data_IF_009294602406
#
_entry.id   IF_009294602406
#
_cell.length_a   1.000
_cell.length_b   1.000
_cell.length_c   1.000
_cell.angle_alpha   90.00
_cell.angle_beta   90.00
_cell.angle_gamma   90.00
#
_symmetry.space_group_name_H-M   'P 1'
#
loop_
_entity.id
_entity.type
_entity.pdbx_description
1 polymer ?
#
# COMPACT_ATOMS: atom_id res chain seq x y z
N UNK A 1 -19.23 -1.09 6.27
CA UNK A 1 -20.25 0.03 7.23
C UNK A 1 -19.04 1.36 7.75
N UNK A 2 -18.13 2.66 7.27
CA UNK A 2 -17.58 3.05 7.58
C UNK A 2 -17.72 3.86 9.53
N UNK A 3 -16.85 3.58 10.10
CA UNK A 3 -16.84 4.26 11.45
C UNK A 3 -16.09 5.54 11.30
N UNK A 4 -16.93 6.54 11.97
CA UNK A 4 -16.64 7.97 11.64
C UNK A 4 -15.74 7.97 13.28
N UNK A 5 -14.51 8.61 12.96
CA UNK A 5 -13.24 8.52 13.84
C UNK A 5 -12.82 10.08 13.72
N UNK A 6 -12.87 10.91 15.18
CA UNK A 6 -12.34 12.24 15.46
C UNK A 6 -10.90 12.37 15.42
N UNK A 7 -10.36 13.48 14.80
CA UNK A 7 -9.25 13.46 14.66
C UNK A 7 -9.16 14.47 15.70
N UNK A 8 -8.32 14.43 16.65
CA UNK A 8 -8.08 15.54 18.02
C UNK A 8 -6.77 16.24 18.72
N UNK A 9 -5.98 15.97 16.62
CA UNK A 9 -4.65 16.91 17.09
C UNK A 9 -4.98 18.14 16.04
N UNK A 10 -3.97 19.19 16.11
CA UNK A 10 -4.34 19.96 15.32
C UNK A 10 -3.88 19.43 13.92
N UNK A 11 -3.93 20.53 12.85
CA UNK A 11 -3.31 20.04 11.39
C UNK A 11 -2.17 19.03 11.47
N UNK A 12 -2.23 17.99 11.17
CA UNK A 12 -0.87 17.32 10.92
C UNK A 12 -0.77 17.05 9.59
N UNK A 13 0.57 17.66 9.05
CA UNK A 13 1.10 17.14 7.93
C UNK A 13 2.15 16.46 7.86
N UNK A 14 1.89 15.66 6.84
CA UNK A 14 3.02 14.33 6.93
C UNK A 14 4.02 13.94 5.97
N UNK A 15 4.90 14.55 6.42
CA UNK A 15 6.35 14.37 4.79
C UNK A 15 6.02 12.83 4.03
N UNK A 16 6.16 12.76 2.72
CA UNK A 16 6.50 11.54 2.25
C UNK A 16 7.89 10.97 2.05
N UNK A 17 8.38 10.10 2.38
CA UNK A 17 9.84 8.98 2.07
C UNK A 17 9.16 8.59 1.01
N UNK A 18 10.57 7.82 0.49
CA UNK A 18 10.45 7.00 -0.74
C UNK A 18 10.17 5.86 -0.05
N UNK A 19 9.75 5.25 -1.04
CA UNK A 19 9.11 4.17 -0.89
C UNK A 19 10.15 2.64 -0.70
N UNK A 20 10.47 1.72 0.07
CA UNK A 20 10.88 0.66 0.33
C UNK A 20 10.82 -0.21 0.51
N UNK A 21 11.29 -1.17 0.75
CA UNK A 21 10.83 -2.61 2.10
C UNK A 21 11.62 -2.24 3.30
N UNK A 22 12.30 -1.38 3.53
CA UNK A 22 13.01 -1.38 4.96
C UNK A 22 12.27 -0.22 5.46
N UNK A 23 11.49 0.93 4.99
CA UNK A 23 10.88 1.88 5.60
C UNK A 23 9.31 1.01 5.51
N UNK A 24 8.62 0.01 4.80
CA UNK A 24 7.36 -0.39 4.63
C UNK A 24 7.21 -1.64 5.48
N UNK A 25 8.28 -2.19 5.81
CA UNK A 25 8.21 -4.01 6.29
C UNK A 25 6.72 -3.94 7.36
N UNK A 26 6.94 -2.83 8.28
CA UNK A 26 5.53 -2.78 9.15
C UNK A 26 4.46 -2.94 8.81
N UNK A 27 4.01 -2.97 7.28
CA UNK A 27 3.04 -2.18 6.78
C UNK A 27 2.62 -3.18 6.12
N UNK A 28 3.79 -3.66 5.40
CA UNK A 28 3.68 -5.07 4.11
C UNK A 28 4.40 -5.43 3.25
N UNK A 29 4.57 -5.45 1.97
CA UNK A 29 6.02 -5.60 1.33
C UNK A 29 6.07 -4.85 0.23
N UNK A 30 6.95 -4.62 -0.49
CA UNK A 30 7.11 -3.93 -1.41
C UNK A 30 7.86 -5.01 -2.31
N UNK A 31 7.20 -4.88 -3.63
CA UNK A 31 7.45 -5.86 -4.85
C UNK A 31 8.31 -4.91 -6.00
N UNK A 32 9.45 -5.57 -6.12
CA UNK A 32 10.29 -4.39 -6.80
C UNK A 32 11.37 -5.58 -7.50
N UNK A 33 12.01 -5.16 -8.76
CA UNK A 33 13.10 -6.16 -9.17
C UNK A 33 14.56 -5.35 -7.76
N UNK A 34 14.95 -6.82 -7.26
CA UNK A 34 16.03 -6.12 -6.23
C UNK A 34 17.24 -6.14 -6.83
N UNK A 35 17.12 -6.60 -8.19
CA UNK A 35 18.78 -5.96 -8.83
C UNK A 35 18.27 -6.20 -10.14
N UNK A 36 18.29 -4.65 -9.84
CA UNK A 36 17.53 -4.10 -11.47
C UNK A 36 18.63 -3.59 -12.28
N UNK A 37 20.31 -3.75 -12.28
CA UNK A 37 21.22 -3.78 -12.99
C UNK A 37 21.49 -5.14 -13.47
N UNK A 38 21.43 -6.27 -12.78
CA UNK A 38 21.68 -7.51 -13.05
C UNK A 38 20.87 -7.98 -14.22
N UNK A 39 21.91 -8.21 -15.57
CA UNK A 39 20.96 -8.91 -16.36
C UNK A 39 21.19 -10.49 -16.42
N UNK A 40 20.28 -11.34 -16.74
CA UNK A 40 20.00 -12.69 -17.10
C UNK A 40 21.43 -13.01 -18.03
N UNK A 41 22.06 -14.40 -17.33
CA UNK A 41 22.86 -14.64 -18.52
C UNK A 41 23.17 -16.49 -18.11
N UNK A 42 23.54 -17.42 -19.40
CA UNK A 42 23.51 -18.43 -18.82
C UNK A 42 24.44 -19.03 -18.08
N UNK A 43 25.53 -17.86 -17.41
CA UNK A 43 26.61 -18.14 -16.20
C UNK A 43 26.26 -16.34 -15.40
N UNK A 44 25.11 -16.58 -14.86
CA UNK A 44 25.12 -15.64 -13.81
C UNK A 44 26.56 -15.71 -12.49
N UNK A 45 27.10 -14.63 -11.98
CA UNK A 45 27.51 -14.89 -10.66
C UNK A 45 27.12 -15.13 -9.84
N UNK A 46 26.89 -14.51 -8.55
CA UNK A 46 26.56 -15.01 -7.08
C UNK A 46 25.50 -14.01 -7.36
N UNK A 47 24.37 -15.16 -6.79
CA UNK A 47 23.05 -14.33 -6.83
C UNK A 47 22.92 -14.32 -5.41
N UNK A 48 21.62 -13.34 -5.24
CA UNK A 48 20.84 -13.76 -3.90
C UNK A 48 20.35 -14.78 -3.60
N UNK A 49 20.02 -15.31 -2.06
CA UNK A 49 19.70 -16.27 -1.85
C UNK A 49 18.16 -16.76 -2.20
N UNK A 50 16.99 -15.75 -2.82
CA UNK A 50 15.61 -16.41 -3.06
C UNK A 50 16.00 -15.93 -4.91
N UNK A 51 16.80 -15.61 -5.65
CA UNK A 51 17.37 -15.37 -6.84
C UNK A 51 17.68 -16.98 -7.46
N UNK A 52 16.93 -17.41 -8.64
CA UNK A 52 16.73 -19.29 -9.16
C UNK A 52 16.68 -18.64 -11.13
N UNK A 53 18.11 -19.38 -11.44
CA UNK A 53 18.07 -19.32 -12.99
C UNK A 53 17.11 -20.04 -13.54
N UNK A 54 16.27 -19.23 -14.39
CA UNK A 54 15.16 -19.86 -14.83
C UNK A 54 15.59 -19.59 -16.44
N UNK A 55 14.56 -20.24 -17.57
CA UNK A 55 14.32 -20.58 -18.62
C UNK A 55 15.73 -20.61 -19.52
N UNK A 56 16.51 -21.57 -19.24
CA UNK A 56 17.83 -21.53 -19.69
C UNK A 56 18.64 -20.55 -19.30
N UNK A 57 18.61 -19.68 -18.54
CA UNK A 57 19.65 -18.54 -18.31
C UNK A 57 19.10 -17.71 -19.34
N UNK A 58 18.68 -17.25 -19.47
CA UNK A 58 17.52 -16.57 -19.80
C UNK A 58 16.92 -15.60 -18.74
N UNK A 59 16.33 -15.87 -17.48
CA UNK A 59 15.34 -15.43 -16.83
C UNK A 59 15.96 -15.24 -15.00
N UNK A 60 15.69 -14.69 -14.70
CA UNK A 60 16.39 -14.38 -13.24
C UNK A 60 14.19 -14.82 -12.94
N UNK A 61 14.27 -16.31 -11.58
CA UNK A 61 13.22 -16.03 -10.87
C UNK A 61 13.45 -15.54 -9.51
N UNK A 62 12.91 -14.15 -9.30
CA UNK A 62 13.10 -14.23 -7.43
C UNK A 62 11.73 -14.79 -6.84
N UNK A 63 11.93 -16.01 -5.88
CA UNK A 63 10.99 -16.67 -5.22
C UNK A 63 10.45 -15.72 -3.97
N UNK A 64 9.39 -15.66 -3.74
CA UNK A 64 8.29 -15.33 -2.81
C UNK A 64 8.81 -14.12 -2.34
N UNK A 65 8.47 -13.20 -3.72
CA UNK A 65 8.37 -11.39 -3.56
C UNK A 65 7.32 -10.86 -2.79
N UNK A 66 6.51 -11.41 -2.00
CA UNK A 66 5.21 -11.22 -1.08
C UNK A 66 4.65 -12.43 -0.83
N UNK A 67 4.18 -12.19 0.21
CA UNK A 67 2.73 -13.55 0.74
C UNK A 67 1.53 -12.59 0.68
N UNK A 68 1.19 -13.67 0.08
CA UNK A 68 -0.40 -13.76 0.27
C UNK A 68 -1.33 -14.63 1.41
N UNK A 69 -2.18 -13.74 2.47
CA UNK A 69 -2.83 -13.93 2.87
C UNK A 69 -4.56 -14.75 2.67
N UNK A 70 -4.77 -15.58 3.11
CA UNK A 70 -6.25 -15.88 3.19
C UNK A 70 -6.89 -16.11 4.40
N UNK A 71 -7.31 -15.46 5.32
CA UNK A 71 -7.59 -15.65 6.85
C UNK A 71 -9.24 -16.17 6.97
N UNK A 72 -9.89 -15.65 6.23
CA UNK A 72 -11.56 -15.44 5.91
C UNK A 72 -11.91 -17.24 6.65
N UNK A 73 -11.13 -18.02 6.30
CA UNK A 73 -11.71 -19.42 7.17
C UNK A 73 -12.11 -19.24 8.78
N UNK A 74 -11.40 -17.70 9.55
CA UNK A 74 -11.29 -17.88 11.24
C UNK A 74 -12.60 -16.42 11.01
N UNK A 75 -13.18 -16.06 9.59
CA UNK A 75 -14.39 -15.08 9.63
C UNK A 75 -15.33 -15.65 10.42
N UNK A 76 -16.65 -14.89 11.19
CA UNK A 76 -17.85 -14.99 11.64
C UNK A 76 -19.04 -15.77 10.32
N UNK A 77 -18.80 -15.18 8.64
CA UNK A 77 -19.77 -15.62 8.00
C UNK A 77 -18.76 -17.22 7.54
N UNK A 78 -18.39 -18.35 8.12
CA UNK A 78 -18.42 -19.44 8.39
C UNK A 78 -18.76 -20.20 7.16
N UNK A 79 -19.75 -19.97 6.20
CA UNK A 79 -20.81 -20.56 5.36
C UNK A 79 -20.08 -20.01 3.57
N UNK A 80 -19.52 -18.64 4.15
CA UNK A 80 -18.78 -17.84 2.69
C UNK A 80 -17.42 -18.00 2.39
N UNK A 81 -17.42 -18.69 1.95
CA UNK A 81 -15.71 -19.56 1.00
C UNK A 81 -15.13 -18.43 0.77
N UNK A 82 -13.91 -17.82 1.03
CA UNK A 82 -13.42 -16.93 0.39
C UNK A 82 -12.68 -17.68 -0.94
N UNK A 83 -11.95 -16.83 -2.03
CA UNK A 83 -11.41 -16.91 -2.79
C UNK A 83 -10.46 -15.99 -3.38
N UNK A 84 -9.70 -16.17 -3.89
CA UNK A 84 -8.43 -15.28 -4.68
C UNK A 84 -9.46 -14.38 -5.98
N UNK A 85 -9.25 -13.23 -6.03
CA UNK A 85 -9.99 -12.00 -6.93
C UNK A 85 -8.69 -11.07 -7.46
N UNK A 86 -8.95 -11.04 -8.74
CA UNK A 86 -8.26 -9.93 -9.59
C UNK A 86 -8.89 -8.88 -10.28
N UNK A 87 -8.59 -7.78 -9.82
CA UNK A 87 -9.10 -6.61 -10.15
C UNK A 87 -8.54 -5.72 -11.05
N UNK A 88 -9.41 -5.03 -11.67
CA UNK A 88 -8.49 -3.47 -12.49
C UNK A 88 -8.67 -2.80 -11.58
N UNK A 89 -7.98 -1.51 -11.35
CA UNK A 89 -8.14 0.04 -10.79
C UNK A 89 -7.94 0.67 -12.07
N UNK A 90 -8.67 1.46 -12.74
CA UNK A 90 -7.54 2.56 -13.13
C UNK A 90 -8.13 4.14 -12.71
N UNK A 91 -7.19 4.36 -12.09
CA UNK A 91 -7.11 5.59 -11.03
C UNK A 91 -6.54 6.88 -11.69
N UNK A 92 -7.34 7.76 -11.62
CA UNK A 92 -7.14 8.98 -12.29
C UNK A 92 -6.52 10.11 -11.13
N UNK A 93 -5.19 10.71 -11.47
CA UNK A 93 -4.43 11.25 -10.33
C UNK A 93 -5.53 12.48 -9.17
N UNK A 94 -5.76 12.31 -8.23
CA UNK A 94 -6.12 13.09 -7.67
C UNK A 94 -5.28 14.67 -7.15
N UNK A 95 -6.27 15.60 -7.64
CA UNK A 95 -5.91 16.61 -7.20
C UNK A 95 -5.26 17.44 -5.94
N UNK A 96 -4.13 17.91 -6.07
CA UNK A 96 -3.77 18.31 -4.91
C UNK A 96 -3.88 19.58 -4.17
N UNK A 97 -4.33 20.17 -3.03
CA UNK A 97 -4.41 21.38 -3.10
C UNK A 97 -2.69 21.96 -3.02
N UNK A 98 -2.70 23.60 -3.44
CA UNK A 98 -1.71 24.44 -4.13
C UNK A 98 -0.88 24.60 -2.63
N UNK A 99 0.33 24.59 -2.52
CA UNK A 99 1.55 25.10 -1.72
C UNK A 99 1.77 26.23 -1.92
N UNK A 100 2.70 27.30 -1.21
CA UNK A 100 3.61 28.01 -1.10
C UNK A 100 5.05 27.84 -0.96
N UNK A 101 5.59 26.75 -0.97
CA UNK A 101 6.47 25.50 -0.84
C UNK A 101 6.75 25.50 -2.15
N UNK A 102 7.62 26.36 -2.61
CA UNK A 102 8.25 25.47 -4.08
C UNK A 102 9.17 23.94 -4.37
N UNK A 103 9.15 23.20 -3.33
CA UNK A 103 9.28 22.25 -3.34
C UNK A 103 8.79 20.85 -3.05
N UNK A 104 7.21 21.62 -3.06
CA UNK A 104 6.03 20.58 -3.27
C UNK A 104 5.13 20.38 -4.43
N UNK A 105 4.69 19.59 -5.32
CA UNK A 105 3.61 19.86 -5.70
C UNK A 105 2.24 19.99 -5.68
N UNK A 106 2.06 19.79 -4.19
CA UNK A 106 1.12 20.63 -3.53
C UNK A 106 0.62 19.67 -2.42
N UNK A 107 -0.46 19.16 -1.77
CA UNK A 107 -0.86 18.94 -0.32
C UNK A 107 -2.34 17.82 -0.72
N UNK A 108 -1.93 16.43 -0.06
CA UNK A 108 -2.88 15.91 -0.71
C UNK A 108 -4.11 15.63 0.87
N UNK A 109 -5.18 15.75 1.09
CA UNK A 109 -6.04 15.76 2.05
C UNK A 109 -6.32 14.48 2.22
N UNK A 110 -6.11 13.91 3.69
CA UNK A 110 -6.79 12.46 4.09
C UNK A 110 -8.09 12.49 4.56
N UNK A 111 -9.05 11.72 3.90
CA UNK A 111 -10.47 11.87 4.39
C UNK A 111 -11.01 10.70 5.14
N UNK A 112 -10.30 9.58 4.62
CA UNK A 112 -10.24 8.37 4.88
C UNK A 112 -9.23 6.64 4.80
N UNK A 113 -9.51 5.96 5.92
CA UNK A 113 -8.44 4.79 5.89
C UNK A 113 -9.33 3.81 5.81
N UNK A 114 -8.92 2.94 5.09
CA UNK A 114 -9.59 1.78 4.99
C UNK A 114 -8.48 0.30 5.57
N UNK A 115 -9.31 -1.20 5.49
CA UNK A 115 -8.18 -1.97 6.13
C UNK A 115 -9.31 -3.67 5.21
N UNK A 116 -8.45 -4.40 5.39
CA UNK A 116 -8.92 -5.50 4.81
C UNK A 116 -8.31 -6.62 6.10
N UNK A 117 -9.43 -6.49 6.88
CA UNK A 117 -9.05 -7.55 7.83
C UNK A 117 -8.49 -9.34 7.79
N UNK A 118 -9.27 -9.52 6.61
CA UNK A 118 -9.04 -11.23 6.58
C UNK A 118 -8.35 -11.60 5.11
N UNK A 119 -7.16 -10.28 4.70
CA UNK A 119 -6.58 -10.74 3.76
C UNK A 119 -5.46 -9.90 3.38
N UNK A 120 -4.07 -10.17 2.65
CA UNK A 120 -3.57 -9.21 2.39
C UNK A 120 -4.00 -8.63 0.64
N UNK A 121 -3.80 -7.47 0.67
CA UNK A 121 -4.13 -6.63 -0.59
C UNK A 121 -2.66 -6.19 -1.38
N UNK A 122 -3.05 -6.54 -2.56
CA UNK A 122 -1.54 -6.33 -3.36
C UNK A 122 -1.49 -5.51 -4.55
N UNK A 123 -1.49 -4.39 -5.11
CA UNK A 123 -1.94 -3.39 -6.26
C UNK A 123 -0.11 -3.49 -7.00
N UNK A 124 -0.63 -3.88 -8.15
CA UNK A 124 0.68 -3.88 -9.04
C UNK A 124 0.27 -3.01 -10.55
N UNK A 125 0.92 -1.50 -10.46
CA UNK A 125 1.11 -0.87 -11.65
C UNK A 125 1.44 -1.63 -12.79
N UNK A 126 0.49 -1.17 -13.73
CA UNK A 126 1.24 -1.47 -15.38
C UNK A 126 1.22 -0.56 -16.13
N UNK A 127 2.38 -0.53 -16.91
CA UNK A 127 2.77 0.24 -17.97
C UNK A 127 2.96 1.68 -17.41
N UNK A 128 3.96 1.57 -16.00
CA UNK A 128 4.73 2.44 -16.22
C UNK A 128 6.10 2.19 -16.33
N UNK A 129 6.53 3.09 -17.58
CA UNK A 129 7.59 2.89 -17.60
C UNK A 129 9.11 3.80 -16.99
N UNK A 130 10.24 3.57 -16.77
CA UNK A 130 11.16 4.54 -16.54
C UNK A 130 10.87 5.96 -16.68
N UNK A 131 10.48 6.44 -17.81
CA UNK A 131 10.18 7.36 -18.50
C UNK A 131 9.03 8.23 -18.78
N UNK A 132 8.38 7.58 -17.92
CA UNK A 132 7.04 7.80 -17.44
C UNK A 132 6.78 8.34 -16.02
N UNK A 133 7.74 7.72 -15.32
CA UNK A 133 7.80 7.66 -13.90
C UNK A 133 7.85 9.41 -13.15
N UNK A 134 8.46 9.99 -13.93
CA UNK A 134 7.91 11.74 -13.48
C UNK A 134 6.58 12.19 -13.74
N UNK A 135 5.47 11.29 -14.54
CA UNK A 135 3.87 11.72 -15.00
C UNK A 135 3.77 10.71 -13.87
N UNK A 136 3.64 9.74 -13.66
CA UNK A 136 2.73 8.82 -12.92
C UNK A 136 3.82 8.31 -11.80
N UNK A 137 3.09 8.83 -10.85
CA UNK A 137 3.52 8.18 -9.48
C UNK A 137 2.22 8.07 -8.50
N UNK A 138 2.24 7.34 -7.75
CA UNK A 138 1.11 6.31 -6.57
C UNK A 138 1.91 7.17 -5.39
N UNK A 139 1.01 7.44 -4.29
CA UNK A 139 1.25 7.75 -2.99
C UNK A 139 0.76 6.36 -1.91
N UNK A 140 1.09 5.37 -1.27
CA UNK A 140 1.30 4.96 -0.37
C UNK A 140 0.74 5.53 1.46
N UNK A 141 -0.28 5.66 1.42
CA UNK A 141 -0.76 6.45 3.15
C UNK A 141 -1.30 5.23 4.23
N UNK A 142 -0.26 5.26 5.02
CA UNK A 142 -0.60 3.48 6.01
C UNK A 142 -0.66 4.70 7.55
N UNK A 143 -1.25 3.74 8.26
CA UNK A 143 -1.03 3.65 9.61
C UNK A 143 -1.30 2.69 10.44
N UNK A 144 -0.14 2.92 11.67
CA UNK A 144 -0.71 1.45 12.70
C UNK A 144 -2.48 1.59 13.02
N UNK A 145 -2.29 0.34 14.19
CA UNK A 145 -3.73 0.35 14.54
C UNK A 145 -3.61 0.99 16.18
N UNK A 146 -4.49 1.76 16.86
CA UNK A 146 -4.59 1.45 18.00
C UNK A 146 -4.62 0.63 18.93
N UNK A 147 -4.65 0.50 20.28
CA UNK A 147 -5.45 -0.85 21.02
C UNK A 147 -6.77 -0.42 20.51
N UNK A 148 -7.87 -1.85 20.85
CA UNK A 148 -8.98 -1.91 20.89
C UNK A 148 -9.88 -1.43 21.55
N UNK A 149 -10.50 -0.71 21.33
CA UNK A 149 -11.83 0.60 21.98
C UNK A 149 -13.49 -0.23 21.85
N UNK A 150 -14.37 0.64 22.63
CA UNK A 150 -15.25 0.23 22.58
C UNK A 150 -15.82 0.39 21.09
N UNK A 151 -15.05 1.72 20.16
CA UNK A 151 -15.39 2.39 19.09
C UNK A 151 -15.72 1.13 17.77
N UNK A 152 -14.58 0.48 18.10
CA UNK A 152 -13.97 -0.56 16.80
C UNK A 152 -14.55 -2.01 16.91
N UNK A 153 -15.75 -1.84 18.09
CA UNK A 153 -16.29 -3.31 18.66
C UNK A 153 -17.20 -3.55 17.41
N UNK A 154 -17.86 -3.20 16.66
CA UNK A 154 -18.84 -3.63 15.41
C UNK A 154 -17.46 -4.28 14.32
N UNK A 155 -16.39 -4.18 14.22
CA UNK A 155 -15.29 -4.44 13.38
C UNK A 155 -14.94 -6.02 13.37
N UNK A 156 -15.66 -7.09 13.01
CA UNK A 156 -14.68 -8.34 12.84
C UNK A 156 -13.20 -8.44 12.22
N UNK A 157 -12.84 -9.51 13.33
CA UNK A 157 -11.13 -9.72 13.10
C UNK A 157 -10.84 -11.07 13.24
N UNK A 158 -10.00 -11.63 12.55
CA UNK A 158 -9.05 -13.05 12.42
C UNK A 158 -9.49 -13.15 13.88
N UNK A 159 -9.66 -14.61 14.47
CA UNK A 159 -9.26 -15.36 15.64
C UNK A 159 -8.63 -16.82 15.58
N UNK A 160 -7.76 -17.26 15.80
CA UNK A 160 -7.08 -18.27 15.98
C UNK A 160 -7.35 -18.94 17.41
N UNK A 161 -7.43 -20.21 16.96
CA UNK A 161 -7.14 -21.09 18.36
C UNK A 161 -5.74 -21.32 18.94
N UNK A 162 -4.52 -21.04 17.75
CA UNK A 162 -3.40 -20.95 18.21
C UNK A 162 -2.48 -19.80 18.55
N UNK A 163 -2.09 -19.89 19.89
CA UNK A 163 -1.82 -18.54 20.79
C UNK A 163 -0.09 -18.02 19.77
N UNK A 164 0.65 -19.08 19.03
CA UNK A 164 1.47 -18.32 18.53
C UNK A 164 1.23 -18.01 17.03
N UNK A 165 -0.10 -18.18 16.98
CA UNK A 165 -0.16 -17.06 15.36
C UNK A 165 -0.40 -15.88 15.52
N UNK A 166 0.44 -14.71 15.21
CA UNK A 166 0.43 -13.41 14.77
C UNK A 166 -1.25 -12.91 13.96
N UNK A 167 -2.00 -12.40 14.41
CA UNK A 167 -3.25 -12.48 13.33
C UNK A 167 -3.75 -10.99 13.54
N UNK A 168 -4.00 -10.23 12.63
CA UNK A 168 -4.90 -9.16 12.99
C UNK A 168 -5.54 -8.76 14.19
N UNK A 169 -5.31 -7.55 14.87
CA UNK A 169 -6.58 -7.73 15.99
C UNK A 169 -7.44 -6.42 15.55
N UNK A 170 -8.23 -6.11 16.56
CA UNK A 170 -9.02 -4.48 16.67
C UNK A 170 -7.57 -3.59 16.81
N UNK A 171 -8.56 -1.98 16.76
CA UNK A 171 -7.57 -0.89 16.55
C UNK A 171 -8.34 -0.20 15.54
N UNK A 172 -8.84 0.67 15.77
CA UNK A 172 -9.31 2.31 14.70
C UNK A 172 -7.79 2.64 14.27
N UNK A 173 -7.13 3.32 13.33
CA UNK A 173 -5.77 4.00 12.92
C UNK A 173 -5.14 5.18 13.34
N UNK A 174 -4.26 4.82 13.83
CA UNK A 174 -3.73 5.23 14.87
C UNK A 174 -3.11 7.00 13.99
N UNK A 175 -3.81 7.80 13.49
CA UNK A 175 -3.72 8.71 12.81
C UNK A 175 -2.06 9.74 13.28
N UNK A 176 -1.86 9.70 14.75
CA UNK A 176 -0.22 10.03 14.71
C UNK A 176 0.93 9.37 14.62
N UNK A 177 0.63 8.19 14.01
CA UNK A 177 1.81 7.23 13.75
C UNK A 177 1.31 7.43 12.15
N UNK A 178 0.51 8.12 11.32
CA UNK A 178 0.80 7.88 10.04
C UNK A 178 1.89 8.10 9.36
N UNK A 179 1.70 7.52 7.97
CA UNK A 179 3.38 7.86 7.20
C UNK A 179 2.64 8.14 6.09
N UNK A 180 3.15 8.64 4.66
CA UNK A 180 2.93 8.74 3.74
C UNK A 180 4.25 8.01 2.58
N UNK A 181 4.16 7.35 1.72
CA UNK A 181 5.20 6.95 0.56
C UNK A 181 5.11 7.23 -0.72
N UNK A 182 6.07 7.46 -1.50
CA UNK A 182 5.91 7.59 -2.88
C UNK A 182 6.61 6.43 -3.54
N UNK A 183 6.13 5.95 -4.14
CA UNK A 183 6.24 4.66 -5.30
C UNK A 183 6.29 5.93 -6.64
N UNK A 184 7.59 4.47 -6.95
CA UNK A 184 8.25 5.14 -8.75
C UNK A 184 8.05 4.09 -10.34
N UNK A 185 6.74 4.18 -9.68
CA UNK A 185 5.77 3.29 -10.52
C UNK A 185 5.92 1.80 -11.35
N UNK A 186 7.76 1.68 -10.58
CA UNK A 186 8.16 0.11 -10.78
C UNK A 186 8.33 -0.60 -9.62
N UNK A 187 7.59 -0.01 -9.03
CA UNK A 187 7.34 -0.89 -6.97
C UNK A 187 5.84 -1.45 -7.54
N UNK A 188 5.37 -2.26 -6.71
CA UNK A 188 4.58 -3.05 -6.47
C UNK A 188 4.24 -3.40 -5.38
N UNK A 189 2.98 -3.02 -4.17
CA UNK A 189 2.79 -2.97 -2.78
C UNK A 189 2.06 -4.09 -2.49
N UNK A 190 2.26 -4.79 -1.41
CA UNK A 190 0.89 -5.64 -0.97
C UNK A 190 1.00 -5.23 0.49
N UNK A 191 -0.04 -4.75 0.60
CA UNK A 191 -0.57 -4.03 2.07
C UNK A 191 -0.77 -5.84 3.46
N UNK A 192 -0.59 -5.78 4.36
CA UNK A 192 -0.36 -6.95 5.50
C UNK A 192 -1.75 -6.94 5.70
N UNK A 193 -2.58 -8.29 5.87
CA UNK A 193 -3.68 -8.17 6.65
C UNK A 193 -4.08 -7.50 7.78
N UNK A 194 -5.44 -6.46 7.78
CA UNK A 194 -5.41 -5.39 9.18
C UNK A 194 -4.98 -3.97 8.76
N UNK A 195 -3.96 -4.10 8.22
CA UNK A 195 -3.39 -3.04 8.00
C UNK A 195 -3.79 -1.69 7.53
N UNK A 196 -3.89 -0.73 8.10
CA UNK A 196 -4.92 0.65 7.76
C UNK A 196 -4.24 1.10 6.48
N UNK A 197 -4.51 1.44 5.62
CA UNK A 197 -4.22 2.35 4.04
C UNK A 197 -5.32 3.19 3.76
N UNK A 198 -4.68 4.34 3.49
CA UNK A 198 -5.61 5.35 2.11
C UNK A 198 -6.25 4.37 0.69
N UNK A 199 -7.36 4.78 0.10
CA UNK A 199 -7.93 4.18 -0.82
C UNK A 199 -6.51 4.67 -1.87
N UNK A 200 -6.34 3.84 -2.81
CA UNK A 200 -5.24 4.12 -4.15
C UNK A 200 -5.37 5.37 -4.37
N UNK A 201 -4.63 6.35 -4.49
CA UNK A 201 -3.45 8.01 -4.60
C UNK A 201 -2.79 8.10 -5.71
N UNK A 202 -3.34 7.94 -6.58
CA UNK A 202 -2.49 8.64 -7.89
C UNK A 202 -1.80 10.27 -7.86
N UNK A 203 -0.64 10.52 -8.18
CA UNK A 203 -0.72 12.07 -8.06
C UNK A 203 0.64 12.09 -9.68
N UNK A 204 0.31 12.91 -10.38
CA UNK A 204 0.98 13.22 -11.08
C UNK A 204 -0.30 13.62 -12.40
N UNK A 205 0.07 13.91 -13.51
CA UNK A 205 -0.66 14.62 -15.05
C UNK A 205 -1.34 13.27 -15.52
N UNK A 206 -1.50 12.11 -15.66
CA UNK A 206 -1.54 10.82 -16.09
C UNK A 206 -2.03 9.44 -15.12
N UNK A 207 -3.29 8.55 -15.77
CA UNK A 207 -3.77 7.45 -14.92
C UNK A 207 -2.76 6.52 -15.02
N UNK A 208 -2.69 5.70 -13.95
CA UNK A 208 -2.61 4.47 -13.74
C UNK A 208 -3.27 3.31 -13.57
N UNK A 209 -2.72 2.23 -14.26
CA UNK A 209 -3.70 0.81 -13.86
C UNK A 209 -3.11 0.30 -13.27
N UNK A 210 -3.93 -0.66 -12.33
CA UNK A 210 -3.10 -1.35 -11.57
C UNK A 210 -4.49 -2.87 -11.54
N UNK A 211 -3.25 -4.23 -11.78
CA UNK A 211 -4.10 -5.28 -11.15
C UNK A 211 -4.02 -5.27 -9.72
N UNK A 212 -5.25 -5.12 -9.05
CA UNK A 212 -5.12 -5.82 -7.85
C UNK A 212 -6.02 -7.13 -7.40
N UNK A 213 -4.65 -7.20 -6.69
CA UNK A 213 -5.11 -9.12 -5.97
C UNK A 213 -5.46 -9.08 -4.68
N UNK A 214 -6.47 -9.52 -4.20
CA UNK A 214 -6.61 -9.94 -2.14
C UNK A 214 -7.47 -11.29 -2.48
N UNK A 215 -7.71 -11.89 -1.59
CA UNK A 215 -8.76 -12.34 -1.26
C UNK A 215 -10.58 -12.01 -0.80
N UNK A 216 -11.27 -12.55 -1.10
CA UNK A 216 -12.76 -12.55 -1.01
C UNK A 216 -13.55 -12.85 -0.44
N UNK A 217 -14.68 -12.73 0.54
CA UNK A 217 -15.99 -14.04 0.53
C UNK A 217 -17.40 -12.61 -0.33
N UNK A 218 -17.56 -11.91 -0.32
CA UNK A 218 -18.88 -11.09 -0.47
C UNK A 218 -18.79 -10.63 0.62
N UNK A 219 -18.81 -10.77 1.82
CA UNK A 219 -19.19 -10.16 3.09
C UNK A 219 -18.77 -8.66 2.96
N UNK A 220 -19.19 -7.77 2.90
CA UNK A 220 -18.90 -6.09 2.49
C UNK A 220 -17.61 -5.64 4.12
N UNK A 221 -18.06 -6.19 5.18
CA UNK A 221 -17.98 -6.05 6.07
C UNK A 221 -16.43 -6.74 7.19
N UNK A 222 -16.70 -7.49 6.22
CA UNK A 222 -15.15 -8.87 6.45
C UNK A 222 -13.92 -8.46 5.63
N UNK A 223 -14.87 -7.86 3.78
CA UNK A 223 -14.05 -7.58 2.64
C UNK A 223 -13.24 -6.09 2.98
N UNK A 224 -13.62 -5.22 3.44
CA UNK A 224 -13.26 -4.01 3.91
C UNK A 224 -14.27 -3.51 4.86
N UNK A 225 -13.30 -2.87 5.84
CA UNK A 225 -13.48 -1.68 6.75
C UNK A 225 -12.52 -0.49 6.42
N UNK A 226 -13.98 0.83 6.55
CA UNK A 226 -13.49 1.77 6.55
C UNK A 226 -13.32 3.37 7.96
N UNK A 227 -12.77 3.63 8.08
CA UNK A 227 -12.70 5.11 8.89
C UNK A 227 -12.38 6.40 8.26
N UNK A 228 -13.91 6.71 8.36
CA UNK A 228 -13.96 8.33 8.19
C UNK A 228 -13.08 9.32 9.29
N UNK A 229 -12.91 10.18 8.74
CA UNK A 229 -11.72 11.51 9.18
C UNK A 229 -12.25 12.64 8.87
N UNK A 230 -13.13 12.59 10.86
CA UNK A 230 -14.26 13.48 10.66
C UNK A 230 -12.68 14.88 11.79
N UNK A 231 -12.76 15.87 10.98
CA UNK A 231 -11.81 16.85 10.83
C UNK A 231 -12.47 18.17 11.75
N UNK A 232 -13.50 18.50 12.02
CA UNK A 232 -14.09 19.89 12.33
C UNK A 232 -13.42 21.18 12.77
N UNK A 233 -12.62 20.98 11.17
CA UNK A 233 -12.07 21.90 10.63
C UNK A 233 -10.10 21.87 10.72
N UNK A 234 -9.45 20.60 11.20
CA UNK A 234 -8.70 19.93 11.31
C UNK A 234 -8.03 18.97 10.01
N UNK A 235 -7.10 19.02 9.34
CA UNK A 235 -7.10 17.95 8.29
C UNK A 235 -4.95 17.36 8.74
N UNK A 236 -5.74 16.10 7.85
CA UNK A 236 -4.53 15.43 7.81
C UNK A 236 -3.94 15.68 6.19
N UNK A 237 -2.71 16.02 5.94
CA UNK A 237 -2.07 16.62 4.83
C UNK A 237 -1.02 16.05 4.60
N UNK A 238 -0.39 15.33 3.36
CA UNK A 238 0.60 14.72 2.87
C UNK A 238 1.15 16.13 2.00
N UNK A 239 2.50 16.06 2.54
CA UNK A 239 3.16 17.06 1.63
C UNK A 239 3.85 16.34 0.41
N UNK A 240 3.34 16.49 -0.83
CA UNK A 240 3.42 15.44 -2.78
C UNK A 240 4.93 16.34 -2.98
N UNK A 241 5.97 16.04 -2.45
CA UNK A 241 7.07 16.29 -2.94
C UNK A 241 7.02 16.93 -4.58
N UNK A 242 7.38 18.00 -5.48
CA UNK A 242 7.91 18.39 -6.74
C UNK A 242 8.50 17.34 -6.91
N UNK A 243 8.61 16.66 -8.43
CA UNK A 243 9.42 16.02 -9.05
C UNK A 243 10.48 16.77 -9.39
N UNK A 244 11.02 16.39 -8.71
CA UNK A 244 13.29 17.32 -9.35
C UNK A 244 12.99 16.82 -10.84
N UNK A 245 13.17 17.58 -11.60
CA UNK A 245 14.29 17.24 -12.55
C UNK A 245 15.59 16.80 -12.54
N UNK A 246 15.57 15.55 -11.86
CA UNK A 246 17.02 15.08 -11.20
C UNK A 246 17.51 14.00 -12.82
N UNK A 247 18.32 14.14 -13.60
CA UNK A 247 19.48 15.22 -13.52
C UNK A 247 20.27 14.19 -14.64
N UNK A 248 21.46 15.28 -15.19
CA UNK A 248 22.12 15.23 -16.70
C UNK A 248 22.40 13.52 -17.00
N UNK A 249 22.23 12.85 -18.22
CA UNK A 249 22.12 11.97 -19.43
C UNK A 249 23.74 11.29 -18.23
N UNK A 250 24.03 10.09 -17.60
CA UNK A 250 25.51 9.38 -18.03
C UNK A 250 26.18 9.78 -19.10
N UNK A 251 27.15 10.46 -19.20
CA UNK A 251 28.22 10.27 -20.20
C UNK A 251 28.87 8.94 -20.55
N UNK A 252 28.56 9.16 -21.66
CA UNK A 252 29.00 7.72 -22.80
C UNK A 252 29.92 7.18 -22.24
#
# INVERSE_FOLDING_TARGET
MAVKIVFLCDNLTVDVEDLSQTTFHSFGTVIENPEPSLLPQPRTGKLLANAIQANQGSALKYVDVTNMRDLYGSSPSKNSPSRAVMNMFVCAPRTLIPSQNKNLAGMFHVEILERHPYTTQTFIPLGVGKSEAQHRHYLIIVAPSLDASAQDECFPVPKSTNPKEKLPGRGLPDLNRIKAFIANGSQAVTYGAGTWHAPMVVVGDKPIDFVVVQFSNGVPIEDCQEAEIEGGGRSIMVAVPATSPQHPRAKL
#
